data_IF_833024006843
#
_entry.id   IF_833024006843
#
_cell.length_a   1.000
_cell.length_b   1.000
_cell.length_c   1.000
_cell.angle_alpha   90.00
_cell.angle_beta   90.00
_cell.angle_gamma   90.00
#
_symmetry.space_group_name_H-M   'P 1'
#
loop_
_entity.id
_entity.type
_entity.pdbx_description
1 polymer ?
#
# COMPACT_ATOMS: atom_id res chain seq x y z
N UNK A 1 -9.06 16.82 -18.09
CA UNK A 1 -8.62 16.97 -16.52
C UNK A 1 -9.89 16.95 -15.75
N UNK A 2 -9.86 15.75 -14.81
CA UNK A 2 -10.65 14.99 -13.97
C UNK A 2 -10.66 16.44 -13.04
N UNK A 3 -11.86 16.70 -12.29
CA UNK A 3 -11.99 17.28 -10.95
C UNK A 3 -11.30 16.64 -9.97
N UNK A 4 -11.14 17.45 -8.59
CA UNK A 4 -11.13 16.98 -7.34
C UNK A 4 -11.99 16.20 -6.93
N UNK A 5 -13.08 16.23 -6.99
CA UNK A 5 -14.39 15.46 -6.58
C UNK A 5 -14.76 14.23 -6.92
N UNK A 6 -14.73 13.94 -8.82
CA UNK A 6 -14.32 12.93 -9.27
C UNK A 6 -13.56 12.20 -9.43
N UNK A 7 -12.21 12.67 -9.25
CA UNK A 7 -10.85 12.06 -8.50
C UNK A 7 -11.02 11.32 -7.48
N UNK A 8 -11.60 12.12 -6.17
CA UNK A 8 -11.59 11.61 -4.16
C UNK A 8 -12.86 10.11 -4.69
N UNK A 9 -13.42 10.58 -5.58
CA UNK A 9 -14.66 9.23 -5.44
C UNK A 9 -14.35 8.16 -6.74
N UNK A 10 -13.09 8.44 -7.32
CA UNK A 10 -12.69 7.15 -8.18
C UNK A 10 -11.59 6.41 -7.17
N UNK A 11 -11.13 7.19 -6.19
CA UNK A 11 -9.97 6.96 -5.47
C UNK A 11 -10.34 6.13 -4.26
N UNK A 12 -11.51 6.32 -3.80
CA UNK A 12 -12.83 5.76 -3.08
C UNK A 12 -13.49 4.46 -3.15
N UNK A 13 -13.53 4.29 -4.67
CA UNK A 13 -13.87 3.23 -5.55
C UNK A 13 -12.58 2.03 -5.08
N UNK A 14 -11.58 2.85 -6.02
CA UNK A 14 -10.53 2.16 -6.11
C UNK A 14 -9.81 1.27 -4.63
N UNK A 15 -10.28 2.13 -3.56
CA UNK A 15 -8.99 1.83 -2.66
C UNK A 15 -10.84 0.78 -2.11
N UNK A 16 -11.99 1.01 -2.27
CA UNK A 16 -12.90 -0.13 -1.44
C UNK A 16 -12.73 -1.56 -2.09
N UNK A 17 -12.45 -1.39 -3.38
CA UNK A 17 -12.08 -3.04 -4.59
C UNK A 17 -10.77 -3.35 -3.39
N UNK A 18 -9.76 -2.22 -3.79
CA UNK A 18 -8.68 -2.95 -3.16
C UNK A 18 -8.86 -3.84 -2.04
N UNK A 19 -9.19 -2.80 -0.76
CA UNK A 19 -9.67 -3.33 0.55
C UNK A 19 -10.47 -4.60 0.40
N UNK A 20 -11.49 -4.70 -0.21
CA UNK A 20 -12.01 -6.24 -0.61
C UNK A 20 -11.33 -7.30 -1.12
N UNK A 21 -10.33 -6.69 -1.90
CA UNK A 21 -9.68 -8.02 -2.27
C UNK A 21 -8.39 -8.27 -0.59
N UNK A 22 -7.71 -7.41 -0.72
CA UNK A 22 -6.74 -7.54 0.34
C UNK A 22 -7.73 -8.44 1.41
N UNK A 23 -8.60 -8.06 2.16
CA UNK A 23 -8.93 -8.96 3.36
C UNK A 23 -9.46 -9.70 3.44
N UNK A 24 -9.98 -10.45 1.98
CA UNK A 24 -10.11 -11.70 1.72
C UNK A 24 -9.00 -12.92 1.21
N UNK A 25 -7.42 -11.95 0.87
CA UNK A 25 -6.72 -12.97 0.75
C UNK A 25 -6.06 -13.47 2.22
N UNK A 26 -6.39 -14.97 1.98
CA UNK A 26 -5.83 -15.70 3.05
C UNK A 26 -4.55 -15.60 3.73
N UNK A 27 -3.53 -14.78 3.19
CA UNK A 27 -2.53 -14.37 3.68
C UNK A 27 -2.67 -13.18 5.04
N UNK A 28 -3.60 -12.55 4.91
CA UNK A 28 -4.22 -11.01 5.35
C UNK A 28 -3.94 -11.14 6.62
N UNK A 29 -4.60 -12.23 7.49
CA UNK A 29 -3.97 -12.11 9.06
C UNK A 29 -3.31 -12.04 9.69
N UNK A 30 -2.58 -12.76 8.92
CA UNK A 30 -0.63 -12.60 9.10
C UNK A 30 -0.04 -11.70 8.79
N UNK A 31 -0.16 -10.56 8.02
CA UNK A 31 0.46 -9.85 7.17
C UNK A 31 1.54 -9.29 8.28
N UNK A 32 1.06 -8.46 9.26
CA UNK A 32 1.77 -8.01 10.55
C UNK A 32 2.64 -8.49 11.43
N UNK A 33 1.90 -10.21 11.52
CA UNK A 33 2.99 -10.89 12.43
C UNK A 33 3.99 -11.36 11.61
N UNK A 34 4.27 -11.01 10.42
CA UNK A 34 5.71 -11.46 9.32
C UNK A 34 6.07 -10.56 9.57
N UNK A 35 5.63 -8.91 9.74
CA UNK A 35 6.22 -7.74 9.34
C UNK A 35 5.84 -7.33 8.62
N UNK A 36 5.12 -7.32 7.64
CA UNK A 36 4.41 -6.55 6.32
C UNK A 36 3.11 -5.56 7.52
N UNK A 37 3.60 -4.15 7.63
CA UNK A 37 2.96 -3.05 8.24
C UNK A 37 2.99 -2.13 7.68
N UNK A 38 3.09 -2.42 6.26
CA UNK A 38 2.63 -1.23 5.19
C UNK A 38 2.97 -1.67 3.69
N UNK A 39 1.58 -1.55 2.97
CA UNK A 39 1.19 -1.37 1.73
C UNK A 39 1.28 -0.54 0.71
N UNK A 40 1.90 -0.59 -0.48
CA UNK A 40 1.62 0.67 -1.10
C UNK A 40 1.40 0.26 -2.73
N UNK A 41 0.34 0.52 -3.01
CA UNK A 41 -0.35 0.60 -4.86
C UNK A 41 -0.32 1.59 -5.48
N UNK A 42 0.17 1.45 -6.68
CA UNK A 42 -0.16 2.74 -7.55
C UNK A 42 -1.34 2.22 -8.07
N UNK A 43 -2.36 2.97 -8.93
CA UNK A 43 -3.47 2.92 -9.38
C UNK A 43 -4.02 3.92 -10.66
N UNK A 44 -4.11 3.68 -11.85
CA UNK A 44 -4.24 4.51 -12.82
C UNK A 44 -5.33 3.93 -13.60
N UNK A 45 -5.90 5.09 -14.55
CA UNK A 45 -7.02 4.41 -15.18
C UNK A 45 -6.66 4.03 -16.77
N UNK A 46 -7.74 3.24 -16.71
CA UNK A 46 -7.55 2.73 -18.32
C UNK A 46 -7.25 3.33 -19.67
N UNK A 47 -7.93 4.75 -19.39
CA UNK A 47 -8.16 5.88 -20.27
C UNK A 47 -6.70 6.59 -20.34
N UNK A 48 -5.40 6.85 -20.94
CA UNK A 48 -4.89 7.38 -20.63
C UNK A 48 -4.68 8.94 -20.89
N UNK A 49 -5.69 9.02 -21.21
CA UNK A 49 -6.07 11.09 -20.83
C UNK A 49 -6.54 11.16 -19.11
N UNK A 50 -7.02 10.00 -18.39
CA UNK A 50 -7.26 10.79 -17.11
C UNK A 50 -5.68 10.19 -16.33
N UNK A 51 -5.02 8.89 -16.69
CA UNK A 51 -3.77 8.61 -16.16
C UNK A 51 -3.53 7.81 -14.78
N UNK A 52 -2.73 8.87 -14.28
CA UNK A 52 -2.38 8.28 -13.16
C UNK A 52 -3.25 8.96 -12.10
N UNK A 53 -3.63 8.17 -11.05
CA UNK A 53 -4.72 8.54 -10.10
C UNK A 53 -4.08 8.57 -8.68
N UNK A 54 -2.75 8.05 -8.54
CA UNK A 54 -2.30 8.26 -6.81
C UNK A 54 -1.71 6.75 -6.52
N UNK A 55 -0.92 7.20 -5.52
CA UNK A 55 -0.47 5.98 -4.84
C UNK A 55 -1.29 5.74 -3.53
N UNK A 56 -2.27 4.76 -3.40
CA UNK A 56 -2.64 4.12 -1.87
C UNK A 56 -1.33 3.95 -1.35
N UNK A 57 -1.66 3.68 0.05
CA UNK A 57 -0.87 3.44 0.86
C UNK A 57 -1.52 3.34 2.64
N UNK A 58 -1.84 1.94 2.77
CA UNK A 58 -2.17 1.70 3.98
C UNK A 58 -1.27 1.24 4.69
N UNK A 59 -1.35 1.42 6.33
CA UNK A 59 -0.50 0.80 7.39
C UNK A 59 -1.30 0.43 8.62
N UNK A 60 -0.86 -0.49 8.97
CA UNK A 60 -1.12 -1.68 10.50
C UNK A 60 -0.87 -0.59 11.45
N UNK A 61 -1.76 0.15 12.25
CA UNK A 61 -2.47 0.62 13.58
C UNK A 61 -2.38 -0.32 14.65
N UNK A 62 -1.47 -0.74 15.55
CA UNK A 62 -2.39 -1.77 17.27
C UNK A 62 -3.41 -0.79 17.33
N UNK A 63 -4.31 -1.17 17.98
CA UNK A 63 -5.31 -0.68 18.72
C UNK A 63 -5.22 -0.86 20.37
N UNK A 64 -4.70 0.39 20.69
CA UNK A 64 -4.18 0.69 21.88
C UNK A 64 -5.17 0.19 23.10
N UNK A 65 -6.36 0.19 22.95
CA UNK A 65 -7.95 -0.45 23.90
C UNK A 65 -7.47 -2.01 23.93
N UNK A 66 -7.07 -2.86 23.06
CA UNK A 66 -6.98 -4.28 22.69
C UNK A 66 -8.19 -4.87 22.54
N UNK A 67 -9.03 -4.11 22.22
CA UNK A 67 -10.50 -4.41 21.92
C UNK A 67 -10.46 -5.26 20.57
N UNK A 68 -9.84 -4.41 19.52
CA UNK A 68 -9.33 -5.57 18.31
C UNK A 68 -7.64 -5.80 18.26
N UNK A 69 -7.21 -6.16 17.23
CA UNK A 69 -5.74 -6.79 17.27
C UNK A 69 -5.19 -5.08 16.60
N UNK A 70 -6.01 -4.53 15.95
CA UNK A 70 -5.73 -3.53 15.48
C UNK A 70 -6.25 -3.07 13.52
N UNK A 71 -6.05 -1.99 13.01
CA UNK A 71 -6.91 -1.30 11.89
C UNK A 71 -5.72 -0.98 11.16
N UNK A 72 -6.38 -1.12 9.44
CA UNK A 72 -5.41 -1.00 8.56
C UNK A 72 -6.15 0.67 7.94
N UNK A 73 -5.21 1.76 8.37
CA UNK A 73 -5.46 3.02 7.87
C UNK A 73 -4.63 3.26 6.43
N UNK A 74 -5.43 4.80 5.88
CA UNK A 74 -5.26 4.51 4.56
C UNK A 74 -4.68 6.54 4.39
N UNK A 75 -3.37 6.66 3.16
CA UNK A 75 -3.59 8.09 2.76
C UNK A 75 -3.25 7.66 1.29
N UNK A 76 -3.83 8.91 0.32
CA UNK A 76 -3.33 9.04 -1.21
C UNK A 76 -2.60 9.38 -1.17
N UNK A 77 -1.20 9.30 -2.29
CA UNK A 77 -0.30 10.04 -2.82
C UNK A 77 -0.40 10.63 -4.57
N UNK A 78 -0.55 12.06 -3.94
CA UNK A 78 -0.52 12.77 -5.48
C UNK A 78 0.17 12.19 -6.77
N UNK A 79 1.66 12.25 -5.89
CA UNK A 79 2.32 11.66 -7.32
C UNK A 79 3.23 10.46 -6.76
N UNK A 80 3.93 9.84 -7.94
CA UNK A 80 4.77 8.68 -7.65
C UNK A 80 5.60 8.78 -6.53
N UNK A 81 6.66 9.47 -7.07
CA UNK A 81 7.35 10.32 -5.80
C UNK A 81 7.45 10.62 -4.26
N UNK A 82 6.04 10.54 -4.17
CA UNK A 82 6.03 10.85 -2.47
C UNK A 82 5.73 9.12 -2.19
N UNK A 83 4.95 8.17 -3.06
CA UNK A 83 5.18 7.13 -2.81
C UNK A 83 6.45 5.82 -2.47
N UNK A 84 6.97 6.40 -3.50
CA UNK A 84 8.55 5.78 -3.56
C UNK A 84 9.21 6.43 -2.46
N UNK A 85 9.40 7.70 -2.27
CA UNK A 85 10.13 7.83 -1.56
C UNK A 85 9.64 7.60 0.82
N UNK A 86 8.27 7.12 0.61
CA UNK A 86 7.84 6.59 1.85
C UNK A 86 8.22 4.77 1.99
N UNK A 87 8.47 4.36 0.71
CA UNK A 87 8.89 3.00 0.42
C UNK A 87 10.62 3.22 0.58
N UNK A 88 11.23 3.69 0.42
CA UNK A 88 12.27 3.92 0.35
C UNK A 88 12.86 4.09 2.08
N UNK A 89 12.09 5.20 2.69
CA UNK A 89 12.52 5.49 3.75
C UNK A 89 11.68 4.12 4.94
N UNK A 90 10.81 3.60 4.44
CA UNK A 90 10.46 2.44 5.31
C UNK A 90 11.37 1.43 4.90
N UNK A 91 11.65 0.84 3.67
CA UNK A 91 12.80 0.34 3.50
C UNK A 91 14.49 0.32 4.85
N UNK A 92 14.82 1.56 4.65
CA UNK A 92 16.10 2.13 4.93
C UNK A 92 16.03 1.63 6.83
N UNK A 93 14.58 1.54 7.58
CA UNK A 93 14.16 1.24 8.95
C UNK A 93 13.89 -0.54 9.15
N UNK A 94 14.08 -1.45 8.38
CA UNK A 94 14.17 -2.50 8.30
C UNK A 94 15.33 -3.03 9.19
N UNK A 95 14.76 -4.00 9.62
CA UNK A 95 15.89 -5.36 10.46
C UNK A 95 16.63 -5.83 9.89
N UNK A 96 16.58 -6.08 8.15
CA UNK A 96 16.92 -6.73 7.51
C UNK A 96 17.17 -6.03 5.88
N UNK A 97 18.55 -6.17 5.36
CA UNK A 97 18.57 -6.00 4.13
C UNK A 97 17.93 -6.33 3.18
N UNK A 98 17.18 -5.04 1.96
CA UNK A 98 16.19 -5.77 1.44
C UNK A 98 17.06 -6.04 0.00
N UNK A 99 17.76 -5.27 -0.10
CA UNK A 99 18.72 -5.66 -1.53
C UNK A 99 19.73 -7.07 -1.48
N UNK A 100 20.11 -7.70 -0.34
CA UNK A 100 20.50 -8.64 0.06
C UNK A 100 19.75 -9.93 -0.33
N UNK A 101 18.20 -9.63 -0.30
CA UNK A 101 17.35 -10.69 -0.41
C UNK A 101 17.10 -10.45 -1.56
N UNK A 102 16.96 -9.98 -2.21
CA UNK A 102 17.00 -9.68 -4.00
C UNK A 102 17.37 -10.53 -4.42
N UNK A 103 18.94 -10.26 -4.43
CA UNK A 103 20.01 -10.63 -4.76
C UNK A 103 19.94 -12.42 -4.44
N UNK A 104 19.96 -12.97 -3.32
CA UNK A 104 20.43 -13.87 -3.31
C UNK A 104 18.49 -15.08 -3.84
N UNK A 105 17.39 -13.93 -4.12
CA UNK A 105 16.17 -14.67 -4.72
C UNK A 105 15.95 -14.77 -6.11
N UNK A 106 17.40 -13.89 -6.77
CA UNK A 106 17.94 -14.01 -8.27
C UNK A 106 18.65 -15.08 -8.57
N UNK A 107 19.95 -15.31 -7.84
CA UNK A 107 20.65 -15.99 -7.91
C UNK A 107 19.65 -17.50 -8.00
N UNK A 108 19.01 -17.78 -7.17
CA UNK A 108 18.18 -19.05 -7.05
C UNK A 108 16.63 -19.09 -7.71
N UNK A 109 16.41 -18.66 -8.40
CA UNK A 109 15.18 -18.61 -9.25
C UNK A 109 15.51 -19.45 -10.37
#
# INVERSE_FOLDING_TARGET
>A
MIDDIELQELRKGMETQFRYKFYKDPKFPFLQSIGIKHVIQGFEHPHEEVGFLGMLHLWWVPDPTGTVLGIWESEWFDTPHEGLALAQTLDTHRIFDVKKLEEVAHDHA
#
